data_IF_370326442122
#
_entry.id   IF_370326442122
#
_cell.length_a   1.000
_cell.length_b   1.000
_cell.length_c   1.000
_cell.angle_alpha   90.00
_cell.angle_beta   90.00
_cell.angle_gamma   90.00
#
_symmetry.space_group_name_H-M   'P 1'
#
loop_
_entity.id
_entity.type
_entity.pdbx_description
1 polymer ?
#
# COMPACT_ATOMS: atom_id res chain seq x y z
N UNK A 1 21.24 41.78 39.12
CA UNK A 1 20.54 41.82 39.10
C UNK A 1 19.60 41.33 37.30
N UNK A 2 20.44 41.39 36.50
CA UNK A 2 20.59 40.68 34.88
C UNK A 2 20.56 39.19 34.87
N UNK A 3 20.90 38.70 35.55
CA UNK A 3 21.20 36.88 35.03
C UNK A 3 20.07 35.91 35.41
N UNK A 4 18.63 36.88 36.22
CA UNK A 4 17.71 35.83 36.31
C UNK A 4 16.57 36.10 34.89
N UNK A 5 16.56 36.91 34.52
CA UNK A 5 15.84 37.37 33.48
C UNK A 5 16.21 36.69 32.44
N UNK A 6 17.69 36.62 31.89
CA UNK A 6 18.00 35.20 30.76
C UNK A 6 17.76 33.92 31.15
N UNK A 7 18.02 33.52 31.95
CA UNK A 7 17.12 32.18 32.29
C UNK A 7 16.16 32.20 32.34
N UNK A 8 14.88 33.00 32.57
CA UNK A 8 13.71 32.93 32.19
C UNK A 8 13.20 33.10 30.66
N UNK A 9 14.07 33.71 30.44
CA UNK A 9 13.97 33.97 28.61
C UNK A 9 14.61 32.43 27.72
N UNK A 10 15.24 32.51 28.18
CA UNK A 10 15.69 31.19 27.91
C UNK A 10 15.10 29.99 27.72
N UNK A 11 14.81 29.79 29.15
CA UNK A 11 13.42 28.97 29.28
C UNK A 11 12.58 28.72 28.86
N UNK A 12 11.93 29.46 28.38
CA UNK A 12 10.04 30.06 27.24
C UNK A 12 10.55 29.38 26.15
N UNK A 13 11.81 29.92 25.58
CA UNK A 13 12.22 29.96 24.18
C UNK A 13 12.44 28.37 24.32
N UNK A 14 13.15 27.45 25.24
CA UNK A 14 13.04 26.09 25.22
C UNK A 14 11.70 24.94 25.44
N UNK A 15 10.73 25.77 26.41
CA UNK A 15 9.09 25.43 26.08
C UNK A 15 8.50 25.66 25.00
N UNK A 16 8.75 26.89 24.30
CA UNK A 16 8.16 27.23 22.80
C UNK A 16 8.91 26.41 21.89
N UNK A 17 10.23 25.76 21.79
CA UNK A 17 10.65 24.74 20.92
C UNK A 17 9.98 23.50 21.09
N UNK A 18 9.89 23.06 22.40
CA UNK A 18 9.69 21.84 22.86
C UNK A 18 7.95 21.84 21.98
N UNK A 19 6.83 22.57 22.81
CA UNK A 19 5.77 22.90 21.79
C UNK A 19 5.37 22.50 20.26
N UNK A 20 6.37 23.09 19.53
CA UNK A 20 6.56 23.24 18.02
C UNK A 20 6.60 21.96 17.38
N UNK A 21 7.14 20.89 17.73
CA UNK A 21 7.40 19.48 17.86
C UNK A 21 6.14 18.42 17.87
N UNK A 22 5.11 18.79 18.20
CA UNK A 22 4.30 18.36 18.62
C UNK A 22 3.29 18.55 17.67
N UNK A 23 3.20 19.48 16.33
CA UNK A 23 2.23 19.17 15.09
C UNK A 23 3.08 17.43 14.38
N UNK A 24 2.06 16.42 15.09
CA UNK A 24 1.89 15.06 14.59
C UNK A 24 1.75 15.13 13.14
N UNK A 25 2.19 15.20 12.35
CA UNK A 25 2.12 15.06 10.84
C UNK A 25 0.96 13.48 10.67
N UNK A 26 -0.76 14.37 10.27
CA UNK A 26 -1.50 13.45 10.18
C UNK A 26 -1.40 13.12 9.07
N UNK A 27 -1.29 11.61 9.42
CA UNK A 27 -1.24 11.05 8.15
C UNK A 27 -2.47 11.15 7.33
N UNK A 28 -2.90 11.48 6.08
CA UNK A 28 -3.81 11.64 5.35
C UNK A 28 -3.57 10.13 4.59
N UNK A 29 -5.22 9.54 5.61
CA UNK A 29 -5.45 8.23 5.02
C UNK A 29 -5.59 8.70 3.87
N UNK A 30 -4.77 7.63 2.79
CA UNK A 30 -5.28 7.35 1.34
C UNK A 30 -6.47 6.40 0.86
N UNK A 31 -6.74 5.74 1.79
CA UNK A 31 -7.85 4.60 2.06
C UNK A 31 -8.94 5.09 0.66
N UNK A 32 -9.88 6.45 0.94
CA UNK A 32 -10.57 6.79 -0.07
C UNK A 32 -9.85 7.26 -1.25
N UNK A 33 -8.37 7.67 -1.58
CA UNK A 33 -7.77 8.02 -2.91
C UNK A 33 -7.73 6.98 -3.75
N UNK A 34 -7.58 5.35 -3.68
CA UNK A 34 -7.64 4.50 -4.24
C UNK A 34 -8.92 4.06 -5.32
N UNK A 35 -9.30 5.36 -6.26
CA UNK A 35 -10.18 4.69 -7.22
C UNK A 35 -10.34 3.81 -7.63
N UNK A 36 -11.33 2.37 -7.77
CA UNK A 36 -11.97 1.70 -8.58
C UNK A 36 -11.11 1.55 -9.62
N UNK A 37 -9.73 0.36 -9.53
CA UNK A 37 -8.70 0.47 -11.15
C UNK A 37 -8.90 0.96 -11.99
N UNK A 38 -8.94 2.09 -12.72
CA UNK A 38 -10.05 2.21 -14.10
C UNK A 38 -8.63 1.60 -15.06
N UNK A 39 -7.94 1.21 -14.53
CA UNK A 39 -6.48 1.04 -15.28
C UNK A 39 -6.76 -0.61 -16.18
N UNK A 40 -6.39 -0.53 -17.26
CA UNK A 40 -6.61 -1.77 -18.61
C UNK A 40 -5.31 -2.28 -18.50
N UNK A 41 -5.50 -3.91 -17.80
CA UNK A 41 -4.22 -4.74 -18.15
C UNK A 41 -3.98 -5.42 -19.91
N UNK A 42 -3.01 -5.36 -20.37
CA UNK A 42 -2.58 -6.55 -21.11
C UNK A 42 -3.59 -7.43 -21.19
N UNK A 43 -3.68 -8.12 -22.67
CA UNK A 43 -4.22 -9.47 -22.87
C UNK A 43 -3.29 -10.00 -21.87
N UNK A 44 -4.16 -11.21 -21.45
CA UNK A 44 -3.80 -12.93 -20.59
C UNK A 44 -2.31 -13.30 -21.68
N UNK A 45 -1.37 -13.57 -20.88
CA UNK A 45 -0.46 -14.72 -21.46
C UNK A 45 -0.82 -16.10 -21.93
N UNK A 46 -1.70 -16.28 -21.44
CA UNK A 46 -1.74 -17.22 -21.75
C UNK A 46 -3.29 -17.72 -21.57
N UNK A 47 -4.02 -18.83 -21.80
CA UNK A 47 -5.37 -19.62 -21.11
C UNK A 47 -5.32 -19.85 -20.18
N UNK A 48 -4.86 -20.06 -19.17
CA UNK A 48 -4.12 -20.98 -17.71
C UNK A 48 -4.24 -19.48 -17.60
N UNK A 49 -3.52 -18.51 -17.34
CA UNK A 49 -4.10 -16.95 -16.99
C UNK A 49 -5.03 -16.14 -16.86
N UNK A 50 -5.93 -16.15 -18.27
CA UNK A 50 -7.04 -15.87 -18.21
C UNK A 50 -8.21 -16.62 -17.13
N UNK A 51 -7.98 -18.35 -17.45
CA UNK A 51 -9.23 -19.11 -16.50
C UNK A 51 -8.29 -18.82 -14.92
N UNK A 52 -7.04 -18.80 -14.39
CA UNK A 52 -7.14 -18.12 -13.08
C UNK A 52 -7.64 -17.05 -12.58
N UNK A 53 -7.62 -15.93 -13.85
CA UNK A 53 -8.43 -14.87 -13.59
C UNK A 53 -9.84 -14.82 -13.96
N UNK A 54 -10.37 -16.13 -13.90
CA UNK A 54 -11.93 -15.75 -14.13
C UNK A 54 -12.77 -15.03 -15.38
N UNK A 55 -11.52 -14.73 -16.56
CA UNK A 55 -12.05 -13.75 -17.58
C UNK A 55 -12.47 -14.34 -18.64
N UNK A 56 -13.82 -14.23 -19.49
CA UNK A 56 -14.32 -14.82 -20.43
C UNK A 56 -13.50 -14.95 -22.04
N UNK A 57 -12.21 -13.71 -21.96
CA UNK A 57 -11.91 -13.85 -23.34
C UNK A 57 -10.12 -13.20 -23.09
N UNK A 58 -9.20 -14.05 -24.04
CA UNK A 58 -8.39 -13.60 -24.80
C UNK A 58 -7.98 -11.51 -25.00
N UNK A 59 -8.67 -11.07 -24.13
CA UNK A 59 -8.26 -9.75 -24.79
C UNK A 59 -7.66 -8.39 -23.54
N UNK A 60 -7.58 -7.23 -24.08
CA UNK A 60 -7.09 -6.44 -22.55
C UNK A 60 -8.49 -6.08 -21.90
N UNK A 61 -8.44 -6.23 -20.39
CA UNK A 61 -9.33 -6.18 -19.75
C UNK A 61 -9.15 -4.89 -18.54
N UNK A 62 -10.47 -4.93 -17.74
CA UNK A 62 -9.92 -3.86 -16.77
C UNK A 62 -9.96 -4.93 -14.96
N UNK A 63 -9.20 -4.28 -14.43
CA UNK A 63 -9.23 -4.89 -12.65
C UNK A 63 -10.33 -5.34 -12.78
N UNK A 64 -11.77 -4.37 -12.48
CA UNK A 64 -13.13 -4.54 -12.33
C UNK A 64 -13.56 -5.72 -13.08
N UNK A 65 -13.25 -6.47 -14.01
CA UNK A 65 -13.69 -7.62 -14.60
C UNK A 65 -13.46 -9.04 -14.51
N UNK A 66 -12.65 -8.75 -13.18
CA UNK A 66 -12.35 -10.28 -12.49
C UNK A 66 -13.77 -10.17 -11.27
N UNK A 67 -14.50 -10.99 -10.95
CA UNK A 67 -15.16 -11.74 -10.22
C UNK A 67 -14.55 -11.67 -8.71
N UNK A 68 -14.58 -11.13 -8.32
CA UNK A 68 -13.75 -11.55 -6.85
C UNK A 68 -14.47 -10.55 -5.76
N UNK A 69 -14.39 -10.40 -4.61
CA UNK A 69 -15.00 -9.76 -3.47
C UNK A 69 -13.56 -8.79 -2.97
N UNK A 70 -12.35 -9.25 -3.29
CA UNK A 70 -11.36 -8.14 -3.26
C UNK A 70 -10.27 -8.92 -4.64
N UNK A 71 -9.84 -7.91 -4.50
CA UNK A 71 -7.98 -8.11 -5.49
C UNK A 71 -6.81 -7.40 -5.18
N UNK A 72 -6.14 -8.32 -4.64
CA UNK A 72 -4.68 -8.33 -4.07
C UNK A 72 -3.86 -7.58 -5.48
N UNK A 73 -3.32 -6.46 -5.58
CA UNK A 73 -2.15 -6.17 -6.65
C UNK A 73 -0.59 -5.74 -6.20
N UNK A 74 0.36 -6.70 -5.96
CA UNK A 74 1.70 -6.49 -6.12
C UNK A 74 1.79 -5.80 -7.10
N UNK A 75 3.02 -4.68 -7.11
CA UNK A 75 4.06 -4.38 -7.93
C UNK A 75 5.08 -4.91 -7.82
N UNK A 76 6.04 -5.37 -8.98
CA UNK A 76 6.80 -6.22 -8.81
C UNK A 76 8.03 -5.87 -9.98
N UNK A 77 9.04 -5.71 -9.61
CA UNK A 77 10.05 -5.85 -11.08
C UNK A 77 10.82 -7.37 -10.77
N UNK A 78 11.53 -7.81 -11.84
CA UNK A 78 12.64 -8.65 -11.62
C UNK A 78 14.07 -7.90 -11.81
N UNK A 79 14.13 -7.32 -11.20
CA UNK A 79 15.09 -6.18 -11.02
C UNK A 79 15.75 -5.97 -9.14
N UNK A 80 14.60 -6.14 -8.38
CA UNK A 80 14.46 -5.60 -7.10
C UNK A 80 14.73 -6.74 -6.84
N UNK A 81 15.60 -6.41 -5.85
CA UNK A 81 15.98 -7.68 -4.60
C UNK A 81 14.77 -7.88 -3.68
N UNK A 82 14.27 -6.81 -3.22
CA UNK A 82 13.18 -6.50 -2.59
C UNK A 82 12.07 -7.45 -2.59
N UNK A 83 11.56 -7.45 -4.16
CA UNK A 83 10.68 -8.18 -5.00
C UNK A 83 10.45 -9.29 -4.56
N UNK A 84 11.88 -9.92 -4.92
CA UNK A 84 12.71 -10.98 -4.74
C UNK A 84 12.25 -11.68 -3.39
N UNK A 85 12.57 -11.18 -2.50
CA UNK A 85 12.74 -11.58 -0.95
C UNK A 85 11.05 -11.32 -0.76
N UNK A 86 10.23 -10.63 -1.11
CA UNK A 86 8.87 -10.78 -1.02
C UNK A 86 7.64 -11.64 -1.92
N UNK A 87 8.00 -12.23 -3.06
CA UNK A 87 7.55 -13.10 -3.99
C UNK A 87 7.35 -14.59 -3.38
N UNK A 88 8.43 -15.09 -2.04
CA UNK A 88 7.74 -16.19 -1.19
C UNK A 88 6.71 -15.64 -0.45
N UNK A 89 6.53 -14.74 0.14
CA UNK A 89 5.69 -14.27 1.23
C UNK A 89 3.94 -14.15 0.25
N UNK A 90 4.10 -13.58 -0.82
CA UNK A 90 2.69 -13.07 -1.79
C UNK A 90 2.12 -14.91 -1.97
N UNK A 91 3.42 -15.90 -2.44
CA UNK A 91 2.99 -17.22 -2.90
C UNK A 91 2.24 -17.97 -1.96
N UNK A 92 2.32 -17.74 -0.31
CA UNK A 92 2.31 -18.17 1.02
C UNK A 92 1.02 -17.52 0.81
N UNK A 93 0.88 -16.40 1.07
CA UNK A 93 -0.77 -15.76 1.10
C UNK A 93 -2.00 -16.32 -0.01
N UNK A 94 -1.36 -16.62 -1.03
CA UNK A 94 -2.06 -17.13 -2.33
C UNK A 94 -2.48 -18.37 -1.83
N UNK A 95 -1.38 -19.22 -1.15
CA UNK A 95 -1.78 -20.78 -0.78
C UNK A 95 -2.52 -20.92 0.28
N UNK A 96 -2.39 -20.16 1.43
CA UNK A 96 -3.48 -19.76 2.28
C UNK A 96 -4.95 -19.46 2.23
N UNK A 97 -5.14 -18.49 0.86
CA UNK A 97 -6.27 -18.21 0.79
C UNK A 97 -6.98 -19.38 -0.12
N UNK A 98 -6.29 -19.71 -0.80
CA UNK A 98 -6.85 -21.08 -1.62
C UNK A 98 -7.22 -22.23 -0.50
N UNK A 99 -6.71 -22.70 -0.16
CA UNK A 99 -6.73 -23.65 1.24
C UNK A 99 -8.25 -23.11 2.43
N UNK A 100 -8.18 -21.87 2.53
CA UNK A 100 -9.40 -21.56 3.55
C UNK A 100 -11.15 -21.25 2.30
N UNK A 101 -11.38 -22.82 2.83
CA UNK A 101 -12.98 -22.68 2.86
C UNK A 101 -14.26 -21.61 3.04
N UNK A 102 -14.15 -21.12 3.99
CA UNK A 102 -15.02 -19.89 4.27
C UNK A 102 -14.72 -18.53 3.68
N UNK A 103 -14.05 -18.42 2.70
CA UNK A 103 -13.62 -17.06 1.88
C UNK A 103 -14.10 -17.34 0.44
#
# INVERSE_FOLDING_TARGET
MKKLGCIKFFQTIACALILLQAGGTLCADLAGQFLPAKFTLPTPDSAQVQEYLGLKTMKPFKVSDIKAKLVVIEFMSPLCPHCHANAPIMNGIYKTIQADSGL
#
